data_IF_561408120068
#
_entry.id   IF_561408120068
#
_cell.length_a   1.000
_cell.length_b   1.000
_cell.length_c   1.000
_cell.angle_alpha   90.00
_cell.angle_beta   90.00
_cell.angle_gamma   90.00
#
_symmetry.space_group_name_H-M   'P 1'
#
loop_
_entity.id
_entity.type
_entity.pdbx_description
1 polymer ?
#
# COMPACT_ATOMS: atom_id res chain seq x y z
N UNK A 1 -31.20 -35.20 14.89
CA UNK A 1 -31.18 -34.48 13.69
C UNK A 1 -29.98 -33.39 14.03
N UNK A 2 -28.84 -33.65 13.93
CA UNK A 2 -27.89 -32.45 13.63
C UNK A 2 -27.87 -31.53 12.43
N UNK A 3 -28.11 -30.57 11.85
CA UNK A 3 -28.31 -30.05 10.67
C UNK A 3 -26.96 -29.51 10.75
N UNK A 4 -26.18 -30.61 9.75
CA UNK A 4 -24.92 -30.08 9.32
C UNK A 4 -25.21 -29.07 7.91
N UNK A 5 -24.69 -27.64 8.28
CA UNK A 5 -24.82 -26.85 7.06
C UNK A 5 -23.42 -27.00 6.74
N UNK A 6 -23.54 -27.16 5.22
CA UNK A 6 -22.07 -27.06 3.92
C UNK A 6 -21.24 -26.33 3.92
N UNK A 7 -20.42 -26.61 4.37
CA UNK A 7 -18.89 -25.82 4.44
C UNK A 7 -18.99 -24.85 2.95
N UNK A 8 -19.92 -24.33 2.27
CA UNK A 8 -20.04 -23.91 1.15
C UNK A 8 -20.49 -22.21 1.39
N UNK A 9 -20.79 -21.85 2.51
CA UNK A 9 -20.44 -20.13 2.71
C UNK A 9 -19.34 -20.05 3.77
N UNK A 10 -18.24 -20.83 3.56
CA UNK A 10 -17.15 -19.93 3.54
C UNK A 10 -16.87 -18.99 3.08
N UNK A 11 -17.26 -17.52 2.49
CA UNK A 11 -16.56 -16.30 2.35
C UNK A 11 -15.39 -16.63 2.66
N UNK A 12 -14.19 -17.05 1.74
CA UNK A 12 -13.19 -17.37 1.94
C UNK A 12 -12.35 -15.53 2.38
N UNK A 13 -12.23 -15.81 3.52
CA UNK A 13 -11.61 -14.06 4.23
C UNK A 13 -10.22 -14.27 4.06
N UNK A 14 -9.86 -13.69 3.65
CA UNK A 14 -8.58 -13.16 3.07
C UNK A 14 -7.32 -13.28 4.35
N UNK A 15 -6.86 -14.24 4.53
CA UNK A 15 -5.81 -14.42 5.18
C UNK A 15 -4.70 -13.63 5.32
N UNK A 16 -3.64 -13.09 6.04
CA UNK A 16 -2.77 -12.25 5.91
C UNK A 16 -1.57 -12.33 5.25
N UNK A 17 -1.05 -14.16 5.14
CA UNK A 17 -0.12 -14.59 4.31
C UNK A 17 -0.09 -14.66 2.86
N UNK A 18 -1.69 -14.83 2.40
CA UNK A 18 -2.24 -14.80 1.19
C UNK A 18 -2.09 -13.36 0.79
N UNK A 19 -2.19 -12.21 1.64
CA UNK A 19 -2.45 -10.98 1.64
C UNK A 19 -1.10 -10.35 1.33
N UNK A 20 -0.17 -10.80 1.84
CA UNK A 20 1.49 -10.59 2.05
C UNK A 20 1.90 -11.04 0.60
N UNK A 21 1.72 -11.80 0.02
CA UNK A 21 2.42 -12.56 -1.41
C UNK A 21 1.38 -11.72 -2.54
N UNK A 22 0.22 -11.37 -2.57
CA UNK A 22 -0.57 -10.16 -3.36
C UNK A 22 0.33 -8.94 -3.19
N UNK A 23 0.68 -8.87 -2.58
CA UNK A 23 0.67 -7.38 -2.17
C UNK A 23 2.15 -7.07 -2.31
N UNK A 24 3.30 -8.11 -2.49
CA UNK A 24 4.81 -7.95 -2.80
C UNK A 24 4.57 -8.47 -4.24
N UNK A 25 3.85 -9.27 -4.89
CA UNK A 25 3.52 -9.25 -6.74
C UNK A 25 3.24 -7.83 -7.03
N UNK A 26 2.24 -7.09 -6.47
CA UNK A 26 1.62 -5.96 -6.69
C UNK A 26 2.52 -4.74 -6.72
N UNK A 27 3.61 -5.07 -5.79
CA UNK A 27 4.80 -3.47 -5.19
C UNK A 27 5.89 -4.12 -6.59
N UNK A 28 5.79 -5.50 -6.39
CA UNK A 28 7.23 -5.64 -7.82
C UNK A 28 6.74 -5.22 -9.36
N UNK A 29 5.22 -5.75 -9.50
CA UNK A 29 4.84 -5.77 -10.82
C UNK A 29 3.66 -4.71 -11.35
N UNK A 30 3.10 -3.86 -10.51
CA UNK A 30 1.81 -3.38 -10.55
C UNK A 30 1.90 -1.70 -10.08
N UNK A 31 3.39 -1.29 -10.04
CA UNK A 31 3.33 0.77 -9.70
C UNK A 31 4.25 1.45 -10.16
N UNK A 32 4.35 0.97 -11.60
CA UNK A 32 4.74 1.71 -12.71
C UNK A 32 4.08 3.03 -12.76
N UNK A 33 4.63 4.40 -12.52
CA UNK A 33 4.06 5.78 -12.06
C UNK A 33 2.37 5.81 -11.67
N UNK A 34 2.39 4.69 -10.38
CA UNK A 34 1.46 4.68 -9.60
C UNK A 34 1.72 5.03 -8.13
N UNK A 35 0.60 5.80 -7.80
CA UNK A 35 0.33 5.33 -6.27
C UNK A 35 -0.39 4.47 -5.48
N UNK A 36 -0.41 4.04 -4.73
CA UNK A 36 -1.16 3.10 -3.64
C UNK A 36 -1.33 3.21 -2.56
N UNK A 37 -2.81 3.60 -2.30
CA UNK A 37 -2.79 3.44 -0.31
C UNK A 37 -4.09 3.14 0.12
N UNK A 38 -3.49 2.21 1.36
CA UNK A 38 -3.75 1.23 2.14
C UNK A 38 -4.15 1.39 3.36
N UNK A 39 -5.52 1.19 3.82
CA UNK A 39 -5.95 1.85 4.82
C UNK A 39 -7.45 1.69 5.29
N UNK A 40 -8.63 2.40 6.33
CA UNK A 40 -9.59 1.98 6.27
C UNK A 40 -10.68 3.44 5.78
N UNK A 41 -11.84 3.34 5.32
CA UNK A 41 -12.89 4.29 4.80
C UNK A 41 -12.85 5.78 5.69
N UNK A 42 -12.26 5.62 7.04
CA UNK A 42 -12.79 6.14 7.72
C UNK A 42 -11.38 7.10 8.94
N UNK A 43 -10.39 7.19 7.99
CA UNK A 43 -8.60 7.21 8.56
C UNK A 43 -8.49 8.30 9.98
N UNK A 44 -9.70 7.63 11.33
CA UNK A 44 -8.63 7.82 12.29
C UNK A 44 -7.98 7.05 12.41
N UNK A 45 -7.48 5.71 11.69
CA UNK A 45 -6.34 5.28 12.02
C UNK A 45 -5.19 5.40 10.77
N UNK A 46 -4.41 4.90 10.90
CA UNK A 46 -3.23 5.22 10.15
C UNK A 46 -3.40 4.35 8.87
N UNK A 47 -2.20 4.45 8.15
CA UNK A 47 -2.14 4.15 6.67
C UNK A 47 -0.99 3.94 5.78
N UNK A 48 -1.10 2.96 5.34
CA UNK A 48 0.34 2.81 4.10
C UNK A 48 0.40 3.43 2.83
N UNK A 49 1.19 3.98 2.17
CA UNK A 49 1.08 4.31 1.02
C UNK A 49 2.57 4.14 0.04
N UNK A 50 2.41 3.68 -0.74
CA UNK A 50 3.62 3.66 -1.87
C UNK A 50 3.90 4.93 -3.14
N UNK A 51 4.56 5.30 -3.34
CA UNK A 51 4.27 6.47 -4.51
C UNK A 51 5.56 5.54 -5.74
N UNK A 52 4.95 5.06 -6.43
CA UNK A 52 5.39 4.08 -7.34
C UNK A 52 6.49 5.00 -8.42
N UNK A 53 7.61 4.58 -8.83
CA UNK A 53 8.91 4.32 -9.98
C UNK A 53 8.32 5.25 -10.45
N UNK A 54 8.61 6.56 -10.19
CA UNK A 54 9.51 7.67 -11.54
C UNK A 54 10.38 7.17 -12.48
N UNK A 55 9.99 6.50 -14.07
CA UNK A 55 10.71 5.84 -15.01
C UNK A 55 10.75 7.74 -15.86
N UNK A 56 10.75 8.47 -15.69
CA UNK A 56 10.87 9.26 -16.70
C UNK A 56 11.47 10.62 -15.65
N UNK A 57 12.44 11.20 -16.08
CA UNK A 57 12.95 12.67 -15.74
C UNK A 57 11.91 13.49 -15.37
N UNK A 58 11.88 14.26 -13.89
CA UNK A 58 13.27 14.60 -13.69
C UNK A 58 12.90 13.08 -12.32
N UNK A 59 12.59 12.89 -11.62
CA UNK A 59 12.52 11.61 -10.67
C UNK A 59 13.09 10.31 -10.76
N UNK A 60 14.09 10.22 -10.42
CA UNK A 60 15.24 9.21 -10.33
C UNK A 60 14.20 8.04 -9.81
N UNK A 61 14.76 6.28 -10.19
CA UNK A 61 13.75 5.57 -9.71
C UNK A 61 14.09 4.78 -8.50
N UNK A 62 13.12 6.01 -7.99
CA UNK A 62 12.79 5.69 -6.54
C UNK A 62 11.51 5.14 -6.63
N UNK A 63 11.48 4.50 -5.37
CA UNK A 63 9.93 3.97 -5.06
C UNK A 63 10.26 4.41 -3.13
N UNK A 64 9.09 5.18 -2.82
CA UNK A 64 9.21 5.59 -1.94
C UNK A 64 7.59 4.97 -1.20
N UNK A 65 7.78 4.17 0.14
CA UNK A 65 7.09 3.43 0.77
C UNK A 65 6.58 3.98 2.42
N UNK A 66 5.29 4.04 2.87
CA UNK A 66 5.41 4.81 4.11
C UNK A 66 4.70 4.16 5.07
N UNK A 67 4.98 4.36 5.91
CA UNK A 67 4.17 4.13 7.37
C UNK A 67 3.40 5.08 7.85
N UNK A 68 2.12 5.39 7.70
CA UNK A 68 2.08 7.11 8.49
C UNK A 68 1.13 6.37 10.03
N UNK A 69 2.00 6.90 11.07
CA UNK A 69 1.14 6.11 12.23
C UNK A 69 0.90 7.46 12.89
N UNK A 70 0.59 8.75 12.44
CA UNK A 70 0.16 9.89 12.84
C UNK A 70 -0.23 10.42 12.08
N UNK A 71 -1.40 10.19 11.45
CA UNK A 71 -2.62 11.30 10.16
C UNK A 71 -2.85 12.77 11.25
N UNK A 72 -2.67 13.63 10.68
CA UNK A 72 -3.14 14.74 11.55
C UNK A 72 -4.22 15.06 11.81
N UNK A 73 -4.70 14.41 13.22
CA UNK A 73 -5.82 14.43 14.04
C UNK A 73 -6.07 13.04 14.50
N UNK A 74 -5.28 12.18 14.16
CA UNK A 74 -6.06 10.72 14.94
C UNK A 74 -4.68 10.36 16.03
N UNK A 75 -5.54 9.57 16.75
CA UNK A 75 -5.09 9.18 18.17
C UNK A 75 -3.43 8.37 17.60
N UNK A 76 -2.12 8.46 18.49
CA UNK A 76 -1.00 7.83 17.39
C UNK A 76 -1.16 6.70 18.05
N UNK A 77 -0.88 5.64 16.62
CA UNK A 77 -0.66 4.47 16.85
C UNK A 77 1.13 4.13 17.46
N UNK A 78 0.83 3.48 18.41
CA UNK A 78 1.88 2.92 19.58
C UNK A 78 2.56 2.22 18.70
N UNK A 79 4.00 2.63 18.38
CA UNK A 79 5.11 1.77 18.32
C UNK A 79 5.91 1.26 18.97
N UNK A 80 6.10 -0.01 19.44
CA UNK A 80 6.91 -0.16 20.32
C UNK A 80 8.77 -0.35 19.44
N UNK A 81 9.47 -0.51 20.50
CA UNK A 81 11.15 -0.66 20.29
C UNK A 81 11.33 -2.20 19.22
N UNK A 82 10.37 -2.83 19.34
CA UNK A 82 10.24 -4.48 18.96
C UNK A 82 10.00 -3.36 17.15
N UNK A 83 9.04 -2.83 17.28
CA UNK A 83 8.51 -2.50 15.86
C UNK A 83 9.12 -1.85 14.76
N UNK A 84 10.01 -0.89 15.89
CA UNK A 84 10.92 0.01 15.26
C UNK A 84 11.98 -0.55 14.66
N UNK A 85 12.49 -1.50 15.62
CA UNK A 85 13.83 -2.39 15.17
C UNK A 85 13.04 -3.26 13.24
N UNK A 86 11.92 -3.98 13.61
CA UNK A 86 11.40 -4.33 12.57
C UNK A 86 11.63 -3.50 11.11
N UNK A 87 11.16 -2.05 11.50
CA UNK A 87 11.21 -1.28 10.52
C UNK A 87 12.35 -1.05 10.26
N UNK A 88 13.32 -0.64 11.09
CA UNK A 88 14.82 0.11 10.54
C UNK A 88 15.56 -1.24 9.96
N UNK A 89 15.43 -2.65 9.72
CA UNK A 89 15.72 -3.70 9.67
C UNK A 89 15.37 -3.52 7.84
N UNK A 90 14.03 -3.74 8.03
CA UNK A 90 13.76 -2.94 6.38
C UNK A 90 13.88 -2.35 5.53
N UNK A 91 14.66 -1.19 6.72
CA UNK A 91 15.26 -0.09 5.73
C UNK A 91 14.45 1.20 5.78
N UNK A 92 13.78 1.38 6.64
CA UNK A 92 12.82 2.55 6.85
C UNK A 92 13.49 3.58 7.35
N UNK A 93 13.01 4.59 7.99
CA UNK A 93 13.22 5.50 8.81
C UNK A 93 12.32 6.39 9.15
N UNK A 94 12.49 6.88 10.66
CA UNK A 94 11.56 7.48 10.83
C UNK A 94 11.23 8.85 10.98
N UNK A 95 10.38 9.78 10.30
CA UNK A 95 10.55 11.25 9.77
C UNK A 95 9.65 12.11 11.25
N UNK A 96 9.93 12.44 12.25
CA UNK A 96 8.96 13.01 13.17
C UNK A 96 8.61 14.15 12.69
N UNK A 97 8.78 15.12 11.45
CA UNK A 97 7.84 15.91 11.23
C UNK A 97 6.96 15.86 10.60
N UNK A 98 6.79 14.42 10.16
CA UNK A 98 5.41 13.60 9.04
C UNK A 98 5.07 12.65 9.86
N UNK A 99 5.42 12.38 11.71
CA UNK A 99 4.64 11.24 11.95
C UNK A 99 4.70 10.06 11.72
N UNK A 100 5.92 10.01 10.39
CA UNK A 100 5.51 7.88 9.69
C UNK A 100 7.01 7.83 9.68
N UNK A 101 7.03 6.37 8.95
CA UNK A 101 8.05 6.08 8.98
C UNK A 101 8.21 5.41 7.02
N UNK A 102 9.59 5.96 6.46
CA UNK A 102 9.96 6.32 5.09
C UNK A 102 10.88 5.45 4.79
N UNK A 103 10.45 4.59 3.61
CA UNK A 103 11.83 3.73 3.11
C UNK A 103 11.67 3.78 1.21
N UNK A 104 12.82 4.74 1.40
CA UNK A 104 13.25 5.09 0.10
C UNK A 104 14.19 3.84 -0.62
N UNK A 105 13.40 2.84 -1.98
CA UNK A 105 14.41 2.07 -2.53
C UNK A 105 14.94 2.69 -3.92
N UNK A 106 16.37 2.66 -3.82
CA UNK A 106 16.82 3.26 -5.17
C UNK A 106 16.73 1.44 -6.22
N UNK A 107 16.85 1.86 -7.43
CA UNK A 107 16.98 0.94 -8.24
C UNK A 107 18.90 0.47 -8.12
N UNK A 108 18.65 -0.77 -8.72
CA UNK A 108 17.89 -1.90 -8.97
C UNK A 108 16.84 -2.47 -7.89
N UNK A 109 15.80 -2.00 -8.29
CA UNK A 109 14.68 -3.08 -7.04
C UNK A 109 14.80 -4.31 -7.38
N UNK A 110 14.95 -5.29 -6.19
CA UNK A 110 15.02 -6.35 -6.20
C UNK A 110 13.41 -6.64 -5.08
N UNK A 111 13.05 -8.21 -5.48
CA UNK A 111 11.91 -9.20 -4.83
C UNK A 111 11.98 -8.87 -3.59
N UNK A 112 13.14 -9.26 -3.05
CA UNK A 112 13.50 -9.15 -1.56
C UNK A 112 13.15 -7.28 -1.37
N UNK A 113 13.34 -6.59 -1.52
CA UNK A 113 12.91 -5.46 -1.13
C UNK A 113 11.29 -5.06 -1.45
N UNK A 114 10.97 -6.10 -2.19
CA UNK A 114 9.16 -5.82 -1.91
C UNK A 114 9.05 -6.63 -0.93
N UNK A 115 9.91 -7.76 -0.32
CA UNK A 115 8.73 -8.68 0.39
C UNK A 115 8.80 -8.19 1.37
N UNK A 116 10.02 -7.25 1.92
CA UNK A 116 10.20 -6.59 3.51
C UNK A 116 9.53 -5.41 3.34
N UNK A 117 9.52 -4.68 2.24
CA UNK A 117 8.10 -3.55 2.67
C UNK A 117 6.69 -4.07 2.62
N UNK A 118 6.20 -4.74 2.25
CA UNK A 118 5.05 -6.02 2.04
C UNK A 118 4.84 -6.49 3.61
N UNK A 119 6.14 -6.71 4.40
CA UNK A 119 5.97 -7.59 5.90
C UNK A 119 5.88 -6.09 6.79
N UNK A 120 6.30 -5.23 6.27
CA UNK A 120 6.30 -4.04 7.20
C UNK A 120 5.06 -3.44 7.30
N UNK A 121 3.94 -3.41 6.54
CA UNK A 121 2.73 -3.29 5.88
C UNK A 121 1.72 -4.34 6.31
N UNK A 122 1.90 -5.44 6.04
CA UNK A 122 0.98 -6.20 6.71
C UNK A 122 1.05 -6.20 8.23
N UNK A 123 2.31 -6.05 8.45
CA UNK A 123 2.31 -5.65 9.99
C UNK A 123 1.74 -4.71 11.08
N UNK A 124 2.16 -3.43 10.08
CA UNK A 124 1.44 -2.02 10.57
C UNK A 124 -0.21 -2.12 10.69
N UNK A 125 -0.88 -2.59 9.00
CA UNK A 125 -2.35 -3.25 9.23
C UNK A 125 -2.78 -3.85 10.07
N UNK A 126 -1.99 -5.18 10.23
CA UNK A 126 -2.50 -5.96 11.03
C UNK A 126 -2.58 -5.42 12.71
N UNK A 127 -1.31 -4.80 13.33
CA UNK A 127 -0.83 -4.96 14.81
C UNK A 127 -0.96 -3.63 15.41
N UNK A 128 -0.39 -2.55 14.58
CA UNK A 128 -0.45 -0.97 15.15
C UNK A 128 -1.59 -0.32 14.59
N UNK A 129 -2.36 -0.99 13.71
CA UNK A 129 -3.27 0.11 13.00
C UNK A 129 -4.98 -1.18 13.36
N UNK A 130 -4.84 -2.16 14.23
CA UNK A 130 -5.61 -3.00 14.63
C UNK A 130 -6.69 -3.39 13.17
N UNK A 131 -6.26 -4.04 12.48
CA UNK A 131 -7.49 -4.52 11.36
C UNK A 131 -7.38 -6.25 12.00
N UNK A 132 -8.19 -6.37 11.84
CA UNK A 132 -8.69 -7.79 12.69
C UNK A 132 -8.33 -8.94 10.97
N UNK A 133 -8.79 -8.44 9.73
CA UNK A 133 -8.72 -9.04 8.74
C UNK A 133 -8.41 -8.17 7.53
N UNK A 134 -7.25 -8.29 6.65
CA UNK A 134 -7.22 -8.00 5.88
C UNK A 134 -8.55 -7.49 4.69
N UNK A 135 -9.46 -8.39 4.78
CA UNK A 135 -10.81 -8.03 4.46
C UNK A 135 -11.69 -6.77 5.04
N UNK A 136 -11.05 -5.81 5.77
CA UNK A 136 -11.40 -4.76 6.35
C UNK A 136 -10.25 -3.58 6.05
N UNK A 137 -9.81 -3.99 5.29
CA UNK A 137 -8.61 -2.91 4.54
C UNK A 137 -8.95 -2.25 3.63
N UNK A 138 -9.45 -1.09 3.02
CA UNK A 138 -9.40 -0.91 1.56
C UNK A 138 -8.24 0.07 0.98
N UNK A 139 -8.40 0.25 -0.70
CA UNK A 139 -7.22 0.24 -1.28
C UNK A 139 -7.72 1.83 -1.97
N UNK A 140 -7.30 2.75 -2.21
CA UNK A 140 -7.52 3.79 -2.81
C UNK A 140 -5.62 4.26 -3.71
N UNK A 141 -5.75 4.39 -5.17
CA UNK A 141 -4.60 4.38 -6.19
C UNK A 141 -5.03 4.82 -7.58
N UNK A 142 -3.80 5.82 -7.81
CA UNK A 142 -4.01 6.20 -9.04
C UNK A 142 -2.30 6.41 -9.92
N UNK A 143 -2.63 6.81 -11.11
CA UNK A 143 -1.85 6.96 -11.87
C UNK A 143 -1.16 8.08 -12.35
N UNK A 144 -0.02 8.67 -12.13
CA UNK A 144 0.43 10.12 -12.78
C UNK A 144 0.28 10.01 -14.04
N UNK A 145 0.04 10.93 -14.62
CA UNK A 145 -0.03 11.45 -16.17
C UNK A 145 1.76 10.96 -16.76
N UNK A 146 1.24 10.30 -17.88
CA UNK A 146 2.40 9.15 -18.24
C UNK A 146 2.95 10.26 -19.84
N UNK A 147 3.98 10.35 -19.60
CA UNK A 147 4.95 10.99 -21.08
C UNK A 147 4.62 10.02 -22.01
N UNK A 148 3.64 9.49 -22.99
CA UNK A 148 3.72 8.90 -23.91
C UNK A 148 4.07 9.29 -25.39
N UNK A 149 5.35 8.57 -25.80
CA UNK A 149 5.99 8.74 -26.96
C UNK A 149 5.26 7.86 -27.93
N UNK A 150 5.13 8.44 -29.32
CA UNK A 150 4.38 8.37 -30.25
C UNK A 150 5.15 9.01 -31.34
N UNK A 151 4.75 8.25 -32.70
CA UNK A 151 5.77 8.58 -33.79
C UNK A 151 4.93 10.03 -33.78
N UNK A 152 4.17 10.63 -33.89
CA UNK A 152 3.61 11.86 -33.56
C UNK A 152 4.18 13.28 -33.06
N UNK A 153 5.06 12.62 -32.25
CA UNK A 153 5.87 13.57 -31.18
C UNK A 153 4.70 12.36 -29.58
N UNK A 154 5.55 13.78 -28.37
CA UNK A 154 5.21 13.23 -27.10
C UNK A 154 3.99 13.61 -26.81
N UNK A 155 3.24 12.78 -26.21
CA UNK A 155 1.69 13.07 -26.05
C UNK A 155 1.57 12.81 -24.31
N UNK A 156 0.75 13.49 -23.43
CA UNK A 156 0.84 13.58 -21.67
C UNK A 156 -0.43 13.41 -21.78
N UNK A 157 -0.48 11.22 -20.64
CA UNK A 157 -2.37 11.31 -20.82
C UNK A 157 -2.67 12.01 -19.98
N UNK A 158 -3.94 13.37 -20.27
CA UNK A 158 -4.62 14.18 -19.72
C UNK A 158 -4.42 14.66 -17.91
N UNK A 159 -5.04 13.29 -17.62
CA UNK A 159 -5.72 13.47 -16.33
C UNK A 159 -4.88 12.03 -15.28
N UNK A 160 -4.94 12.73 -14.00
CA UNK A 160 -4.55 11.38 -13.36
C UNK A 160 -6.03 10.26 -13.14
N UNK A 161 -5.79 9.13 -13.06
CA UNK A 161 -6.82 7.76 -13.49
C UNK A 161 -6.75 6.90 -12.19
N UNK A 162 -7.98 6.51 -11.79
CA UNK A 162 -7.94 5.79 -11.00
C UNK A 162 -7.76 4.28 -11.01
N UNK A 163 -7.04 4.06 -10.41
CA UNK A 163 -6.15 2.54 -10.59
C UNK A 163 -6.51 1.21 -9.25
N UNK A 164 -7.65 0.83 -10.45
CA UNK A 164 -8.04 -0.47 -9.64
C UNK A 164 -7.02 -1.45 -9.73
N UNK A 165 -6.75 -2.52 -8.78
CA UNK A 165 -5.76 -3.82 -8.54
C UNK A 165 -6.96 -4.59 -8.16
N UNK A 166 -7.08 -5.09 -8.68
CA UNK A 166 -8.33 -6.43 -9.08
C UNK A 166 -7.51 -7.67 -8.17
N UNK A 167 -5.92 -7.84 -8.24
CA UNK A 167 -5.27 -9.12 -7.83
C UNK A 167 -4.83 -8.92 -6.53
N UNK A 168 -5.13 -7.87 -5.81
CA UNK A 168 -5.34 -7.44 -4.27
C UNK A 168 -5.97 -8.24 -3.50
N UNK A 169 -6.99 -8.04 -4.03
CA UNK A 169 -8.37 -8.64 -3.34
C UNK A 169 -8.92 -7.92 -2.62
N UNK A 170 -8.65 -6.78 -2.16
CA UNK A 170 -9.28 -5.61 -1.33
C UNK A 170 -10.39 -4.85 -2.13
N UNK A 171 -11.01 -4.19 -1.18
CA UNK A 171 -12.45 -3.08 -1.55
C UNK A 171 -11.69 -2.29 -2.04
N UNK A 172 -11.75 -2.02 -3.61
CA UNK A 172 -11.32 -0.37 -3.89
C UNK A 172 -12.39 0.48 -3.19
N UNK A 173 -11.76 1.78 -3.11
CA UNK A 173 -12.59 3.01 -2.53
C UNK A 173 -12.24 4.26 -3.64
N UNK A 174 -13.31 4.57 -3.72
CA UNK A 174 -13.56 6.04 -4.64
C UNK A 174 -13.47 6.97 -3.83
N UNK A 175 -12.66 7.86 -3.35
CA UNK A 175 -13.03 9.32 -2.72
C UNK A 175 -13.77 10.38 -3.34
N UNK A 176 -14.72 10.27 -4.66
CA UNK A 176 -15.50 10.84 -4.72
C UNK A 176 -17.19 10.44 -4.41
N UNK A 177 -17.21 9.38 -4.01
CA UNK A 177 -18.18 8.72 -3.53
C UNK A 177 -18.73 8.49 -2.25
N UNK A 178 -17.75 9.44 -1.56
CA UNK A 178 -17.65 9.56 0.18
C UNK A 178 -18.82 11.18 0.66
N UNK A 179 -19.58 11.15 0.01
CA UNK A 179 -20.39 12.75 -0.44
C UNK A 179 -21.90 11.98 -0.07
#
# INVERSE_FOLDING_TARGET
MSLDLPATIRSVLMDWATFEERLTDVLAHRLDAAVLLLGTQDSDKGFVQVAGRFTSEPHPQLLSAEIVTSPVGAPDAVVTEADAQMFTDAGFKYDEDCGSWDCGVTHPWTDDSFRRIAACWVHAMRDLFGHSSPDDVTYYGWRYPMRIRTPYGDRISSKLKDYEIASLGLRYFRPEEAR
#
